data_IF_232737740048
#
_entry.id   IF_232737740048
#
_cell.length_a   1.000
_cell.length_b   1.000
_cell.length_c   1.000
_cell.angle_alpha   90.00
_cell.angle_beta   90.00
_cell.angle_gamma   90.00
#
_symmetry.space_group_name_H-M   'P 1'
#
loop_
_entity.id
_entity.type
_entity.pdbx_description
1 polymer ?
#
# COMPACT_ATOMS: atom_id res chain seq x y z
N UNK A 1 -33.37 11.81 -8.98
CA UNK A 1 -34.44 10.62 -7.52
C UNK A 1 -33.37 10.04 -6.74
N UNK A 2 -32.24 10.97 -5.71
CA UNK A 2 -31.75 10.46 -4.74
C UNK A 2 -32.41 10.01 -3.58
N UNK A 3 -32.95 8.36 -3.11
CA UNK A 3 -32.76 7.51 -2.39
C UNK A 3 -32.21 7.79 -0.82
N UNK A 4 -32.81 8.19 0.18
CA UNK A 4 -32.36 8.37 1.13
C UNK A 4 -31.23 6.74 1.55
N UNK A 5 -30.11 6.73 1.65
CA UNK A 5 -29.74 5.61 2.26
C UNK A 5 -29.96 4.81 3.76
N UNK A 6 -30.61 3.87 3.72
CA UNK A 6 -31.10 2.99 4.85
C UNK A 6 -29.81 3.02 6.11
N UNK A 7 -30.05 4.16 6.79
CA UNK A 7 -28.90 3.45 8.26
C UNK A 7 -29.20 2.21 8.70
N UNK A 8 -28.43 0.96 8.05
CA UNK A 8 -28.85 0.08 8.95
C UNK A 8 -27.36 -0.32 9.80
N UNK A 9 -27.79 -0.79 11.35
CA UNK A 9 -26.85 -1.32 11.78
C UNK A 9 -25.63 -2.31 11.44
N UNK A 10 -24.38 -1.81 11.75
CA UNK A 10 -22.98 -2.80 11.30
C UNK A 10 -23.45 -4.28 11.48
N UNK A 11 -23.89 -4.70 12.37
CA UNK A 11 -24.19 -5.83 13.05
C UNK A 11 -25.06 -6.86 11.67
N UNK A 12 -25.84 -6.43 11.39
CA UNK A 12 -26.46 -6.78 9.86
C UNK A 12 -25.92 -6.97 8.76
N UNK A 13 -24.88 -6.98 8.36
CA UNK A 13 -23.83 -7.02 6.99
C UNK A 13 -23.96 -8.84 7.20
N UNK A 14 -24.40 -8.75 5.98
CA UNK A 14 -24.80 -10.27 5.32
C UNK A 14 -23.21 -11.58 5.27
N UNK A 15 -22.76 -12.60 5.05
CA UNK A 15 -21.35 -13.04 5.10
C UNK A 15 -20.86 -12.89 3.21
N UNK A 16 -22.04 -12.59 2.26
CA UNK A 16 -21.54 -12.48 0.90
C UNK A 16 -21.32 -10.61 0.81
N UNK A 17 -22.00 -9.61 1.86
CA UNK A 17 -21.75 -8.28 1.34
C UNK A 17 -19.76 -8.02 2.46
N UNK A 18 -19.79 -8.91 3.20
CA UNK A 18 -18.66 -8.99 4.01
C UNK A 18 -17.31 -9.77 3.00
N UNK A 19 -17.61 -10.66 2.36
CA UNK A 19 -16.80 -11.00 1.58
C UNK A 19 -16.83 -10.44 0.43
N UNK A 20 -17.54 -9.46 -0.39
CA UNK A 20 -17.18 -8.34 -0.89
C UNK A 20 -16.41 -7.37 -0.49
N UNK A 21 -16.81 -6.86 0.41
CA UNK A 21 -16.04 -5.38 1.13
C UNK A 21 -14.15 -5.77 1.25
N UNK A 22 -14.41 -7.12 2.03
CA UNK A 22 -13.07 -7.61 2.22
C UNK A 22 -11.92 -7.83 0.66
N UNK A 23 -12.68 -8.21 -0.30
CA UNK A 23 -12.04 -8.55 -1.60
C UNK A 23 -12.19 -7.39 -2.20
N UNK A 24 -12.83 -6.12 -2.45
CA UNK A 24 -12.51 -4.94 -2.56
C UNK A 24 -11.36 -4.34 -2.17
N UNK A 25 -11.20 -4.68 -0.80
CA UNK A 25 -10.04 -3.55 0.23
C UNK A 25 -9.25 -4.67 -0.10
N UNK A 26 -9.18 -5.79 0.08
CA UNK A 26 -7.69 -6.18 -0.64
C UNK A 26 -7.07 -5.98 -2.29
N UNK A 27 -8.28 -5.84 -3.07
CA UNK A 27 -7.88 -5.59 -4.02
C UNK A 27 -7.62 -3.65 -4.49
N UNK A 28 -7.29 -3.31 -3.21
CA UNK A 28 -7.01 -1.94 -2.82
C UNK A 28 -7.80 -0.45 -3.24
N UNK A 29 -8.92 -0.87 -3.08
CA UNK A 29 -9.91 0.13 -3.20
C UNK A 29 -10.59 1.08 -2.01
N UNK A 30 -10.30 2.60 -2.43
CA UNK A 30 -10.47 3.46 -1.51
C UNK A 30 -12.10 2.76 -0.60
N UNK A 31 -11.97 3.69 0.41
CA UNK A 31 -13.55 3.27 1.67
C UNK A 31 -15.04 4.00 1.22
N UNK A 32 -14.86 4.96 0.24
CA UNK A 32 -15.92 6.19 -0.66
C UNK A 32 -16.28 4.99 -1.73
N UNK A 33 -15.51 4.82 -2.64
CA UNK A 33 -15.58 3.73 -3.69
C UNK A 33 -16.51 2.65 -3.12
N UNK A 34 -15.90 2.01 -2.18
CA UNK A 34 -16.41 0.53 -1.62
C UNK A 34 -18.32 0.85 -1.12
N UNK A 35 -17.89 1.87 -0.29
CA UNK A 35 -19.51 2.43 0.16
C UNK A 35 -20.73 2.66 -1.47
N UNK A 36 -20.15 3.15 -2.24
CA UNK A 36 -20.71 3.57 -3.60
C UNK A 36 -21.33 2.03 -4.12
N UNK A 37 -20.17 1.04 -3.59
CA UNK A 37 -20.44 -0.33 -4.44
C UNK A 37 -21.40 -1.01 -3.98
N UNK A 38 -21.37 -0.91 -2.60
CA UNK A 38 -21.93 -2.35 -1.50
C UNK A 38 -23.65 -1.30 -1.32
N UNK A 39 -23.51 -0.44 -1.49
CA UNK A 39 -24.48 0.84 -0.45
C UNK A 39 -24.82 0.77 0.70
N UNK A 40 -23.40 0.38 1.37
CA UNK A 40 -23.12 0.51 2.70
C UNK A 40 -22.31 2.17 3.17
N UNK A 41 -23.02 2.25 4.66
CA UNK A 41 -21.97 4.16 4.77
C UNK A 41 -20.51 3.44 4.70
N UNK A 42 -19.68 4.23 4.29
CA UNK A 42 -18.48 4.27 4.25
C UNK A 42 -17.89 3.90 6.07
N UNK A 43 -18.63 4.47 7.12
CA UNK A 43 -17.89 3.60 8.78
C UNK A 43 -18.53 2.20 8.86
N UNK A 44 -19.83 1.47 7.92
CA UNK A 44 -19.69 0.50 8.27
C UNK A 44 -18.60 -0.57 7.14
N UNK A 45 -18.27 0.45 6.28
CA UNK A 45 -17.28 -0.67 5.21
C UNK A 45 -15.73 -0.79 6.36
N UNK A 46 -15.35 0.36 7.18
CA UNK A 46 -14.32 0.75 7.68
C UNK A 46 -14.59 -0.18 9.02
N UNK A 47 -15.56 -0.65 9.14
CA UNK A 47 -15.84 -1.07 10.78
C UNK A 47 -15.77 -2.92 10.02
N UNK A 48 -15.96 -3.13 9.22
CA UNK A 48 -15.87 -4.03 8.47
C UNK A 48 -14.82 -4.50 8.24
N UNK A 49 -13.50 -3.51 7.81
CA UNK A 49 -12.69 -3.78 7.17
C UNK A 49 -11.50 -4.00 8.61
N UNK A 50 -11.83 -2.85 9.56
CA UNK A 50 -10.93 -3.40 10.75
C UNK A 50 -11.17 -4.13 11.66
N UNK A 51 -12.59 -4.46 11.75
CA UNK A 51 -13.17 -6.19 12.56
C UNK A 51 -12.32 -6.96 11.51
N UNK A 52 -12.50 -7.28 10.51
CA UNK A 52 -11.59 -8.20 9.51
C UNK A 52 -10.16 -8.44 9.00
N UNK A 53 -9.40 -6.64 9.48
CA UNK A 53 -7.98 -6.82 9.29
C UNK A 53 -7.31 -7.81 10.60
N UNK A 54 -6.26 -8.18 10.65
CA UNK A 54 -6.18 -8.67 12.03
C UNK A 54 -4.86 -7.13 12.48
N UNK A 55 -5.09 -5.91 12.07
CA UNK A 55 -4.41 -5.82 13.21
C UNK A 55 -4.19 -6.47 14.50
N UNK A 56 -3.12 -7.33 14.33
CA UNK A 56 -2.64 -8.48 15.56
C UNK A 56 -2.10 -7.42 16.53
N UNK A 57 -3.22 -7.05 17.78
CA UNK A 57 -3.35 -5.97 18.54
C UNK A 57 -2.95 -7.27 19.90
N UNK A 58 -2.36 -6.55 21.16
CA UNK A 58 -2.29 -6.88 22.05
C UNK A 58 -3.30 -8.13 22.52
N UNK A 59 -4.51 -7.33 22.58
CA UNK A 59 -5.68 -7.54 23.08
C UNK A 59 -6.28 -8.84 22.13
N UNK A 60 -6.09 -8.79 21.18
CA UNK A 60 -6.32 -10.24 19.84
C UNK A 60 -5.36 -11.64 20.53
N UNK A 61 -4.05 -10.94 20.34
CA UNK A 61 -3.01 -12.13 20.75
C UNK A 61 -3.52 -12.42 22.61
N UNK A 62 -3.94 -11.99 23.01
CA UNK A 62 -3.99 -12.43 24.49
C UNK A 62 -5.31 -13.18 24.51
N UNK A 63 -6.36 -12.84 23.83
CA UNK A 63 -7.19 -14.08 23.43
C UNK A 63 -7.35 -15.20 22.99
N UNK A 64 -6.70 -15.66 21.91
CA UNK A 64 -6.49 -16.53 20.87
C UNK A 64 -5.07 -17.63 21.87
N UNK A 65 -4.04 -16.72 22.60
CA UNK A 65 -3.50 -17.68 23.24
C UNK A 65 -4.17 -18.17 24.65
N UNK A 66 -5.51 -17.31 25.26
CA UNK A 66 -5.90 -17.69 26.40
C UNK A 66 -5.27 -17.38 28.04
N UNK A 67 -3.83 -16.72 27.66
CA UNK A 67 -2.97 -16.41 28.67
C UNK A 67 -3.20 -14.95 29.06
N UNK A 68 -3.06 -14.86 30.58
CA UNK A 68 -2.62 -13.04 30.52
C UNK A 68 -1.42 -13.13 30.33
N UNK A 69 -1.02 -12.41 28.50
CA UNK A 69 0.39 -12.06 28.67
C UNK A 69 0.60 -10.11 28.79
N UNK A 70 1.87 -9.92 29.61
CA UNK A 70 1.74 -8.35 29.53
C UNK A 70 3.15 -8.38 27.72
N UNK A 71 2.76 -6.86 27.42
CA UNK A 71 3.18 -6.51 25.86
C UNK A 71 5.12 -6.59 25.84
N UNK A 72 5.45 -6.51 26.78
CA UNK A 72 7.38 -6.88 27.82
C UNK A 72 7.14 -8.42 26.92
N UNK A 73 6.91 -9.24 27.46
CA UNK A 73 6.81 -11.18 26.85
C UNK A 73 6.82 -10.87 25.60
N UNK A 74 5.83 -10.30 24.62
CA UNK A 74 5.39 -10.25 23.48
C UNK A 74 6.50 -9.72 22.53
N UNK A 75 7.21 -8.61 22.79
CA UNK A 75 7.82 -7.91 22.03
C UNK A 75 9.87 -8.82 22.82
N UNK A 76 9.89 -9.10 23.69
CA UNK A 76 10.80 -9.96 23.65
C UNK A 76 10.98 -11.29 22.79
N UNK A 77 9.61 -11.86 23.22
CA UNK A 77 9.68 -13.45 22.49
C UNK A 77 9.20 -12.71 20.79
N UNK A 78 9.08 -11.35 19.97
CA UNK A 78 9.33 -11.47 18.64
C UNK A 78 10.66 -11.48 18.18
N UNK A 79 11.43 -10.35 19.19
CA UNK A 79 12.78 -9.88 19.25
C UNK A 79 13.97 -11.65 18.90
N UNK A 80 13.52 -12.74 20.35
CA UNK A 80 13.86 -13.83 20.06
C UNK A 80 14.07 -14.57 18.91
N UNK A 81 12.63 -14.63 18.10
CA UNK A 81 12.26 -15.29 16.54
C UNK A 81 12.82 -14.07 15.86
N UNK A 82 13.18 -12.94 16.05
CA UNK A 82 13.95 -12.07 15.03
C UNK A 82 13.07 -11.68 14.41
N UNK A 83 11.81 -11.11 14.29
CA UNK A 83 11.08 -10.42 13.99
C UNK A 83 10.58 -8.88 14.53
N UNK A 84 10.65 -8.15 13.52
CA UNK A 84 10.31 -6.71 13.71
C UNK A 84 9.04 -6.22 13.27
N UNK A 85 8.77 -4.75 13.34
CA UNK A 85 7.86 -4.11 12.77
C UNK A 85 8.92 -3.17 11.73
N UNK A 86 8.21 -3.19 10.73
CA UNK A 86 9.21 -2.97 9.08
C UNK A 86 8.05 -1.78 8.60
N UNK A 87 8.49 -0.61 7.85
CA UNK A 87 7.85 -0.25 6.53
C UNK A 87 7.32 -1.49 5.39
N UNK A 88 5.99 -1.77 5.15
CA UNK A 88 6.20 -2.45 3.77
C UNK A 88 7.05 -2.23 2.31
N UNK A 89 7.22 -2.87 1.73
CA UNK A 89 7.60 -2.47 0.75
C UNK A 89 6.62 -2.24 -0.37
N UNK A 90 6.77 -1.20 -1.07
CA UNK A 90 5.71 -0.37 -1.97
C UNK A 90 6.38 -1.14 -3.43
N UNK A 91 6.07 -1.72 -4.23
CA UNK A 91 5.80 -1.84 -5.92
C UNK A 91 5.46 -1.65 -6.59
N UNK A 92 5.71 -1.30 -7.78
CA UNK A 92 4.69 -0.65 -8.70
C UNK A 92 4.72 -1.85 -9.58
N UNK A 93 3.49 -1.67 -9.99
CA UNK A 93 2.64 -2.68 -10.78
C UNK A 93 3.35 -3.14 -12.31
N UNK A 94 4.10 -3.65 -12.24
CA UNK A 94 4.78 -4.34 -13.30
C UNK A 94 4.10 -5.15 -13.91
N UNK A 95 4.04 -5.44 -15.06
CA UNK A 95 3.58 -6.50 -16.12
C UNK A 95 5.04 -7.01 -16.34
N UNK A 96 5.09 -8.21 -17.05
CA UNK A 96 6.19 -9.27 -17.32
C UNK A 96 6.90 -8.34 -18.55
N UNK A 97 5.89 -8.10 -19.54
CA UNK A 97 6.14 -7.16 -20.52
C UNK A 97 6.97 -6.21 -20.10
N UNK A 98 6.58 -5.28 -19.15
CA UNK A 98 7.01 -4.14 -18.82
C UNK A 98 8.28 -4.37 -18.09
N UNK A 99 8.74 -5.64 -17.34
CA UNK A 99 9.86 -6.11 -17.00
C UNK A 99 10.94 -6.17 -18.01
N UNK A 100 10.16 -6.78 -18.71
CA UNK A 100 11.21 -7.24 -19.97
C UNK A 100 12.22 -6.05 -21.10
N UNK A 101 11.12 -5.43 -21.27
CA UNK A 101 11.28 -4.05 -21.85
C UNK A 101 12.21 -2.78 -21.12
N UNK A 102 11.92 -3.07 -19.61
CA UNK A 102 12.63 -2.44 -18.84
C UNK A 102 14.45 -3.06 -18.70
N UNK A 103 14.54 -4.08 -18.95
CA UNK A 103 15.70 -5.03 -18.98
C UNK A 103 16.60 -4.61 -20.10
N UNK A 104 15.98 -4.66 -21.45
CA UNK A 104 16.46 -4.57 -22.77
C UNK A 104 16.86 -3.22 -22.54
N UNK A 105 15.77 -1.81 -22.25
CA UNK A 105 16.51 -0.32 -22.23
C UNK A 105 17.98 -0.75 -21.46
N UNK A 106 17.59 -0.60 -20.16
CA UNK A 106 19.06 -0.72 -19.57
C UNK A 106 20.10 -1.76 -19.93
N UNK A 107 20.08 -2.68 -20.65
CA UNK A 107 21.23 -3.74 -21.12
C UNK A 107 21.54 -2.85 -22.49
N UNK A 108 20.63 -2.10 -23.18
CA UNK A 108 21.12 -1.34 -24.43
C UNK A 108 22.02 -0.12 -24.24
N UNK A 109 21.32 0.65 -22.79
CA UNK A 109 22.32 1.54 -22.58
C UNK A 109 23.51 1.33 -21.55
N UNK A 110 23.73 0.33 -21.26
CA UNK A 110 25.02 -0.14 -20.31
C UNK A 110 26.16 0.24 -20.27
N UNK A 111 26.49 0.49 -21.59
CA UNK A 111 28.22 1.18 -22.17
C UNK A 111 27.79 2.50 -22.22
N UNK A 112 26.89 3.30 -22.29
CA UNK A 112 26.50 4.90 -22.36
C UNK A 112 27.68 5.44 -21.20
N UNK A 113 27.86 6.24 -21.88
CA UNK A 113 29.36 7.32 -21.06
C UNK A 113 28.26 8.47 -20.91
N UNK A 114 29.14 9.83 -19.81
CA UNK A 114 28.53 10.55 -19.78
C UNK A 114 28.53 11.59 -20.90
N UNK A 115 28.99 11.33 -21.83
CA UNK A 115 28.57 12.77 -23.30
C UNK A 115 27.38 11.86 -23.76
N UNK A 116 27.10 10.28 -23.54
CA UNK A 116 26.13 10.16 -24.07
C UNK A 116 24.68 10.56 -23.63
N UNK A 117 24.90 10.26 -22.53
CA UNK A 117 23.83 11.29 -21.68
C UNK A 117 23.95 12.24 -21.28
N UNK A 118 24.26 13.10 -21.77
CA UNK A 118 24.10 14.42 -22.44
C UNK A 118 23.51 15.20 -23.00
N UNK A 119 23.39 13.93 -24.24
CA UNK A 119 21.95 14.08 -25.33
C UNK A 119 20.61 13.71 -24.93
N UNK A 120 20.47 13.41 -24.12
CA UNK A 120 19.47 13.07 -23.17
C UNK A 120 18.54 14.01 -22.67
N UNK A 121 17.06 14.78 -22.61
CA UNK A 121 16.53 15.77 -22.49
C UNK A 121 15.79 14.82 -21.14
N UNK A 122 15.37 14.91 -20.21
CA UNK A 122 14.67 14.31 -19.46
C UNK A 122 13.73 15.07 -19.29
N UNK A 123 12.23 14.16 -19.30
CA UNK A 123 10.79 14.86 -19.07
C UNK A 123 10.19 14.44 -18.17
N UNK A 124 9.53 14.92 -17.09
CA UNK A 124 8.42 14.34 -16.10
C UNK A 124 7.69 15.28 -15.47
N UNK A 125 6.52 14.91 -15.36
CA UNK A 125 5.64 15.18 -14.52
C UNK A 125 5.48 14.90 -13.47
N UNK A 126 5.75 16.05 -12.33
CA UNK A 126 5.34 16.00 -10.87
C UNK A 126 4.74 16.16 -10.42
N UNK A 127 4.00 15.08 -9.27
CA UNK A 127 2.53 15.14 -8.59
C UNK A 127 2.81 15.97 -7.64
N UNK A 128 1.96 17.11 -7.17
CA UNK A 128 2.37 17.17 -5.50
C UNK A 128 0.68 17.33 -5.04
N UNK A 129 0.62 16.40 -4.38
CA UNK A 129 -0.81 15.94 -3.54
C UNK A 129 -1.14 16.69 -2.44
N UNK A 130 -2.22 17.20 -2.71
CA UNK A 130 -2.86 17.95 -1.50
C UNK A 130 -3.59 17.24 -0.72
N UNK A 131 -2.93 17.09 0.25
CA UNK A 131 -3.28 15.52 1.43
C UNK A 131 -2.31 14.80 1.98
N UNK A 132 -2.26 14.48 2.99
CA UNK A 132 -1.12 13.41 4.28
C UNK A 132 -1.57 12.23 3.82
N UNK A 133 -0.91 11.04 2.68
CA UNK A 133 -0.97 9.97 3.20
C UNK A 133 0.08 10.04 3.81
N UNK A 134 -0.25 9.43 5.19
CA UNK A 134 0.51 8.85 6.71
C UNK A 134 1.23 8.19 5.42
N UNK A 135 1.00 6.80 4.70
CA UNK A 135 1.51 5.96 4.44
C UNK A 135 2.59 4.78 5.09
N UNK A 136 2.14 4.82 6.79
CA UNK A 136 3.22 4.03 7.62
C UNK A 136 2.10 2.87 7.85
N UNK A 137 1.92 1.95 7.07
CA UNK A 137 1.95 0.94 7.22
C UNK A 137 3.12 -0.07 7.73
N UNK A 138 2.67 -0.94 8.85
CA UNK A 138 3.98 -1.46 9.27
C UNK A 138 3.57 -2.57 9.10
N UNK A 139 4.93 -3.79 8.61
CA UNK A 139 4.50 -5.28 8.94
C UNK A 139 5.65 -5.73 9.64
N UNK A 140 5.16 -7.23 10.74
CA UNK A 140 5.85 -7.69 11.46
C UNK A 140 6.58 -8.82 10.67
N UNK A 141 7.81 -8.43 9.77
CA UNK A 141 8.66 -9.63 9.49
C UNK A 141 9.93 -10.15 9.70
N UNK A 142 10.87 -10.79 8.92
CA UNK A 142 12.51 -10.97 9.73
C UNK A 142 13.15 -10.16 8.37
N UNK A 143 14.62 -10.56 9.05
CA UNK A 143 15.74 -9.79 8.16
C UNK A 143 15.33 -10.70 6.86
N UNK A 144 15.68 -9.72 5.83
CA UNK A 144 15.70 -11.16 4.07
C UNK A 144 13.94 -11.06 3.49
N UNK A 145 12.88 -11.09 4.29
CA UNK A 145 11.63 -11.21 3.83
C UNK A 145 11.19 -10.04 3.12
N UNK A 146 12.03 -9.05 2.86
CA UNK A 146 11.72 -8.19 2.36
C UNK A 146 10.55 -7.23 1.57
N UNK A 147 10.87 -8.58 -0.06
CA UNK A 147 10.17 -8.39 -1.31
C UNK A 147 9.11 -9.89 -1.29
N UNK A 148 9.07 -10.85 0.08
CA UNK A 148 8.01 -11.56 0.12
C UNK A 148 6.50 -10.86 -0.32
N UNK A 149 5.41 -11.64 -0.84
CA UNK A 149 4.46 -11.50 -1.18
C UNK A 149 3.58 -10.99 -0.05
N UNK A 150 3.68 -11.09 1.03
CA UNK A 150 3.04 -10.97 2.28
C UNK A 150 3.14 -9.38 2.60
N UNK A 151 4.75 -9.08 2.42
CA UNK A 151 4.98 -8.30 2.73
C UNK A 151 5.41 -6.86 2.19
N UNK A 152 5.00 -7.25 0.95
CA UNK A 152 4.91 -5.83 -0.39
C UNK A 152 3.34 -5.71 -0.93
N UNK A 153 2.91 -4.76 -0.99
CA UNK A 153 1.85 -3.80 -1.66
C UNK A 153 2.19 -3.27 -2.63
N UNK A 154 1.38 -3.53 -3.76
CA UNK A 154 1.17 -2.69 -4.87
C UNK A 154 0.98 -1.18 -4.89
N UNK A 155 1.98 -0.31 -5.50
CA UNK A 155 1.38 1.13 -5.32
C UNK A 155 0.82 1.30 -6.69
N UNK A 156 -0.59 1.75 -6.02
CA UNK A 156 -1.43 2.29 -7.00
C UNK A 156 -1.31 4.11 -7.34
N UNK A 157 -1.68 4.73 -8.16
CA UNK A 157 -1.63 5.79 -8.32
C UNK A 157 -3.09 6.61 -7.58
N UNK A 158 -2.98 7.08 -6.68
CA UNK A 158 -4.55 7.36 -5.77
C UNK A 158 -5.05 8.44 -6.73
N UNK A 159 -6.01 9.22 -6.82
CA UNK A 159 -7.07 10.05 -7.13
C UNK A 159 -7.27 10.77 -5.82
N UNK A 160 -6.17 12.05 -5.56
CA UNK A 160 -6.11 13.25 -4.69
C UNK A 160 -6.25 14.19 -5.10
N UNK A 161 -6.75 15.34 -5.17
CA UNK A 161 -6.54 16.79 -5.47
C UNK A 161 -5.26 17.03 -5.33
N UNK A 162 -4.82 17.26 -6.38
CA UNK A 162 -3.52 17.59 -6.56
C UNK A 162 -2.56 18.78 -7.86
N UNK A 163 -1.57 19.14 -7.76
CA UNK A 163 -1.48 20.21 -8.81
C UNK A 163 -0.19 19.36 -9.69
N UNK A 164 -0.74 19.70 -10.46
CA UNK A 164 0.61 19.13 -11.69
C UNK A 164 1.56 19.50 -12.27
N UNK A 165 2.79 19.81 -12.36
CA UNK A 165 4.02 20.30 -12.56
C UNK A 165 4.82 19.71 -13.86
N UNK A 166 4.75 20.30 -15.12
CA UNK A 166 5.94 19.73 -16.51
C UNK A 166 7.31 20.04 -15.49
N UNK A 167 8.62 19.59 -15.94
CA UNK A 167 9.81 20.23 -16.25
C UNK A 167 10.42 18.89 -16.83
N UNK A 168 11.44 19.65 -17.58
CA UNK A 168 11.95 19.19 -18.82
C UNK A 168 13.33 19.22 -18.18
N UNK A 169 14.55 18.51 -17.77
CA UNK A 169 15.90 19.12 -17.75
C UNK A 169 17.11 17.93 -17.98
N UNK A 170 17.78 18.47 -18.76
CA UNK A 170 19.36 17.80 -19.62
C UNK A 170 19.92 17.09 -18.59
N UNK A 171 21.19 16.37 -19.03
CA UNK A 171 22.17 16.21 -17.76
C UNK A 171 22.96 17.30 -17.75
N UNK A 172 22.72 17.96 -16.44
CA UNK A 172 23.75 19.10 -16.19
C UNK A 172 25.62 18.08 -15.71
N UNK A 173 26.34 18.13 -16.33
CA UNK A 173 27.75 17.43 -15.74
C UNK A 173 28.26 18.64 -14.62
N UNK A 174 27.92 18.82 -13.36
CA UNK A 174 28.36 19.53 -12.51
C UNK A 174 29.84 19.22 -12.24
N UNK A 175 30.49 19.89 -11.73
CA UNK A 175 32.50 19.51 -11.84
C UNK A 175 32.37 18.28 -10.37
N UNK A 176 33.04 17.54 -10.50
CA UNK A 176 33.58 16.56 -10.00
C UNK A 176 34.22 17.04 -8.63
#
# INVERSE_FOLDING_TARGET
MTGKRARRHFSQLSEFERGLIIGMKTAGWSMGRVDGQVDRSECAVRNCWEQWTPEVTHSTIRVDVGVAIVPQTISRHLAEVNIKSKRYFRALPLTPEHRQLRLQWCQARSMWNVTDWQTVVFSDEFRFVLGTDDNLVRVWRRPGERYNFPHTVLRYTAHKAEVMVWVAQPMIAGPV
#
